data_IF_552562252833
#
_entry.id   IF_552562252833
#
_cell.length_a   1.000
_cell.length_b   1.000
_cell.length_c   1.000
_cell.angle_alpha   90.00
_cell.angle_beta   90.00
_cell.angle_gamma   90.00
#
_symmetry.space_group_name_H-M   'P 1'
#
loop_
_entity.id
_entity.type
_entity.pdbx_description
1 polymer ?
2 non-polymer ?
3 non-polymer ?
4 water ?
#
# COMPACT_ATOMS: atom_id res chain seq x y z
N UNK A 7 -19.42 -12.14 -10.54
CA UNK A 7 -19.09 -10.71 -10.40
C UNK A 7 -19.55 -10.16 -9.07
N UNK A 8 -18.60 -9.86 -8.18
CA UNK A 8 -18.93 -9.32 -6.86
C UNK A 8 -20.09 -8.31 -6.91
N UNK A 9 -21.01 -8.42 -5.97
CA UNK A 9 -22.12 -7.49 -5.90
C UNK A 9 -21.67 -6.31 -5.04
N UNK A 10 -20.96 -5.37 -5.66
CA UNK A 10 -20.38 -4.25 -4.91
C UNK A 10 -21.47 -3.38 -4.28
N UNK A 11 -21.25 -3.01 -3.03
CA UNK A 11 -22.18 -2.15 -2.35
C UNK A 11 -22.27 -0.79 -3.03
N UNK A 12 -23.47 -0.22 -3.06
CA UNK A 12 -23.68 1.11 -3.62
C UNK A 12 -23.83 2.16 -2.50
N UNK A 13 -23.48 3.42 -2.77
CA UNK A 13 -23.67 4.44 -1.74
C UNK A 13 -25.08 4.50 -1.14
N UNK A 14 -26.10 4.46 -1.99
CA UNK A 14 -27.48 4.57 -1.50
C UNK A 14 -28.01 3.37 -0.73
N UNK A 15 -27.28 2.26 -0.78
CA UNK A 15 -27.68 0.97 -0.18
C UNK A 15 -27.10 0.70 1.22
N UNK A 16 -26.14 1.51 1.65
CA UNK A 16 -25.37 1.20 2.86
C UNK A 16 -26.22 1.31 4.12
N UNK A 17 -27.12 2.28 4.13
CA UNK A 17 -28.04 2.42 5.28
C UNK A 17 -28.91 1.18 5.55
N UNK A 18 -29.14 0.34 4.55
CA UNK A 18 -29.86 -0.91 4.80
C UNK A 18 -29.02 -2.05 5.40
N UNK A 19 -27.70 -1.89 5.56
CA UNK A 19 -26.88 -3.00 6.13
C UNK A 19 -26.59 -2.84 7.63
N UNK A 20 -26.96 -3.85 8.43
CA UNK A 20 -26.76 -3.81 9.87
C UNK A 20 -25.58 -4.68 10.29
N UNK A 21 -24.41 -4.07 10.43
CA UNK A 21 -23.20 -4.85 10.67
C UNK A 21 -23.22 -5.40 12.07
N UNK A 22 -23.96 -4.77 12.97
CA UNK A 22 -23.92 -5.23 14.38
C UNK A 22 -24.55 -6.60 14.57
N UNK A 23 -25.33 -7.05 13.61
CA UNK A 23 -26.01 -8.35 13.69
C UNK A 23 -25.29 -9.49 12.97
N UNK A 24 -24.08 -9.22 12.51
CA UNK A 24 -23.34 -10.12 11.63
C UNK A 24 -22.21 -10.86 12.33
N UNK A 25 -21.96 -12.11 11.93
CA UNK A 25 -20.79 -12.80 12.39
C UNK A 25 -19.55 -12.17 11.74
N UNK A 26 -18.37 -12.52 12.21
CA UNK A 26 -17.12 -12.06 11.57
C UNK A 26 -17.06 -12.48 10.11
N UNK A 27 -17.40 -13.75 9.84
CA UNK A 27 -17.47 -14.18 8.46
C UNK A 27 -18.42 -13.34 7.63
N UNK A 28 -19.61 -13.02 8.16
CA UNK A 28 -20.52 -12.19 7.36
C UNK A 28 -20.02 -10.78 7.18
N UNK A 29 -19.31 -10.23 8.17
CA UNK A 29 -18.78 -8.90 7.95
C UNK A 29 -17.71 -8.90 6.85
N UNK A 30 -16.88 -9.96 6.83
CA UNK A 30 -15.88 -10.07 5.75
C UNK A 30 -16.52 -10.12 4.40
N UNK A 31 -17.72 -10.70 4.32
CA UNK A 31 -18.43 -10.68 3.06
C UNK A 31 -18.82 -9.26 2.68
N UNK A 32 -19.15 -8.42 3.67
CA UNK A 32 -19.46 -7.02 3.38
C UNK A 32 -18.13 -6.27 3.05
N UNK A 33 -17.04 -6.57 3.74
CA UNK A 33 -15.83 -5.81 3.43
C UNK A 33 -15.44 -6.08 1.97
N UNK A 34 -15.53 -7.35 1.54
CA UNK A 34 -15.27 -7.79 0.15
C UNK A 34 -16.14 -6.98 -0.81
N UNK A 35 -17.39 -6.72 -0.44
CA UNK A 35 -18.28 -5.98 -1.35
C UNK A 35 -18.10 -4.47 -1.40
N UNK A 36 -17.27 -3.91 -0.53
CA UNK A 36 -16.87 -2.51 -0.70
C UNK A 36 -15.98 -2.39 -1.92
N UNK A 37 -16.35 -1.51 -2.88
CA UNK A 37 -15.47 -1.37 -4.05
C UNK A 37 -14.21 -0.56 -3.61
N UNK A 38 -13.12 -1.26 -3.33
CA UNK A 38 -11.94 -0.64 -2.70
C UNK A 38 -10.96 -0.05 -3.72
N UNK A 39 -10.44 1.13 -3.41
CA UNK A 39 -9.32 1.72 -4.14
C UNK A 39 -8.11 1.74 -3.19
N UNK A 40 -7.08 0.94 -3.49
CA UNK A 40 -5.99 0.74 -2.53
C UNK A 40 -4.73 1.40 -3.13
N UNK A 41 -4.06 2.26 -2.36
CA UNK A 41 -3.03 3.12 -2.90
C UNK A 41 -1.62 2.71 -2.46
N UNK A 42 -1.58 1.87 -1.43
CA UNK A 42 -0.30 1.54 -0.71
C UNK A 42 -0.17 0.05 -0.42
N UNK A 43 0.37 -0.68 -1.39
CA UNK A 43 0.59 -2.12 -1.23
C UNK A 43 1.85 -2.50 -2.01
N UNK A 44 2.84 -3.02 -1.27
CA UNK A 44 4.10 -3.42 -1.87
C UNK A 44 3.92 -4.78 -2.55
N UNK A 45 3.87 -4.82 -3.88
CA UNK A 45 3.70 -6.03 -4.64
C UNK A 45 4.78 -7.10 -4.29
N UNK A 46 6.01 -6.63 -4.07
CA UNK A 46 7.11 -7.50 -3.77
C UNK A 46 7.05 -8.01 -2.35
N UNK A 47 6.03 -7.61 -1.56
CA UNK A 47 5.78 -8.23 -0.24
C UNK A 47 4.29 -8.55 -0.10
N UNK A 48 3.68 -8.93 -1.21
CA UNK A 48 2.29 -9.23 -1.24
C UNK A 48 2.12 -10.68 -1.67
N UNK A 49 1.91 -11.56 -0.70
CA UNK A 49 1.69 -12.98 -1.02
C UNK A 49 0.97 -13.64 0.16
N UNK A 50 0.46 -14.85 -0.07
CA UNK A 50 -0.03 -15.69 1.04
C UNK A 50 1.09 -16.51 1.73
N UNK A 51 0.82 -17.03 2.92
CA UNK A 51 1.71 -18.00 3.56
C UNK A 51 2.07 -19.17 2.63
N UNK A 52 1.07 -19.75 1.99
CA UNK A 52 1.28 -20.89 1.12
C UNK A 52 2.32 -20.54 0.04
N UNK A 53 2.16 -19.37 -0.59
CA UNK A 53 3.03 -18.96 -1.67
C UNK A 53 4.43 -18.84 -1.09
N UNK A 54 4.54 -18.21 0.06
CA UNK A 54 5.85 -17.97 0.58
C UNK A 54 6.56 -19.29 0.86
N UNK A 55 5.90 -20.18 1.61
CA UNK A 55 6.52 -21.48 1.97
C UNK A 55 6.93 -22.29 0.70
N UNK A 56 6.06 -22.40 -0.32
CA UNK A 56 6.53 -23.01 -1.58
C UNK A 56 7.86 -22.41 -2.06
N UNK A 57 7.94 -21.10 -2.09
CA UNK A 57 9.13 -20.50 -2.66
C UNK A 57 10.35 -21.02 -1.91
N UNK A 58 10.22 -21.11 -0.60
CA UNK A 58 11.35 -21.47 0.26
C UNK A 58 11.76 -22.91 -0.02
N UNK A 59 10.76 -23.77 -0.21
CA UNK A 59 11.00 -25.17 -0.52
C UNK A 59 11.61 -25.34 -1.94
N UNK A 60 11.02 -24.58 -2.89
CA UNK A 60 11.40 -24.64 -4.31
C UNK A 60 12.89 -24.47 -4.42
N UNK A 61 13.43 -23.59 -3.61
CA UNK A 61 14.88 -23.35 -3.69
C UNK A 61 15.63 -23.96 -2.52
N UNK A 62 15.02 -24.94 -1.86
CA UNK A 62 15.66 -25.61 -0.70
C UNK A 62 16.36 -24.61 0.25
N UNK A 63 15.64 -23.55 0.63
CA UNK A 63 16.25 -22.50 1.43
C UNK A 63 16.32 -22.77 2.92
N UNK A 64 15.42 -23.61 3.45
CA UNK A 64 15.41 -23.85 4.93
C UNK A 64 15.14 -25.30 5.36
N UNK A 65 16.06 -26.22 5.02
CA UNK A 65 15.73 -27.65 5.23
C UNK A 65 15.60 -27.99 6.70
N UNK A 66 16.09 -27.13 7.59
CA UNK A 66 15.99 -27.44 9.03
C UNK A 66 14.73 -26.95 9.74
N UNK A 67 13.92 -26.12 9.04
CA UNK A 67 12.74 -25.50 9.61
C UNK A 67 11.43 -26.09 9.11
N UNK A 68 10.50 -26.30 10.04
CA UNK A 68 9.11 -26.64 9.71
C UNK A 68 8.48 -25.39 9.01
N UNK A 69 7.31 -25.56 8.37
CA UNK A 69 6.66 -24.44 7.78
C UNK A 69 6.54 -23.31 8.82
N UNK A 70 6.09 -23.65 10.03
CA UNK A 70 5.84 -22.63 11.02
C UNK A 70 7.09 -21.81 11.38
N UNK A 71 8.24 -22.49 11.51
CA UNK A 71 9.51 -21.81 11.85
C UNK A 71 10.01 -20.92 10.69
N UNK A 72 9.68 -21.32 9.46
CA UNK A 72 10.03 -20.48 8.25
C UNK A 72 9.24 -19.16 8.26
N UNK A 73 7.94 -19.29 8.39
CA UNK A 73 7.11 -18.11 8.64
C UNK A 73 7.60 -17.24 9.82
N UNK A 74 7.96 -17.86 10.96
CA UNK A 74 8.41 -17.07 12.08
C UNK A 74 9.71 -16.37 11.75
N UNK A 75 10.64 -17.09 11.11
CA UNK A 75 11.99 -16.54 10.86
C UNK A 75 11.91 -15.41 9.85
N UNK A 76 11.12 -15.60 8.80
CA UNK A 76 11.14 -14.61 7.68
C UNK A 76 10.13 -13.46 7.77
N UNK A 77 8.93 -13.77 8.24
CA UNK A 77 7.81 -12.81 8.18
C UNK A 77 7.54 -12.05 9.51
N UNK A 78 6.43 -11.32 9.58
CA UNK A 78 6.22 -10.39 10.69
C UNK A 78 4.81 -10.55 11.24
N UNK A 79 4.25 -11.74 11.09
CA UNK A 79 2.85 -11.97 11.36
C UNK A 79 2.45 -11.75 12.84
N UNK A 80 3.41 -11.88 13.76
CA UNK A 80 3.19 -11.68 15.18
C UNK A 80 3.70 -10.32 15.61
N UNK A 81 4.18 -9.53 14.66
CA UNK A 81 4.68 -8.22 15.00
C UNK A 81 6.14 -8.24 15.42
N UNK A 82 6.73 -7.06 15.51
CA UNK A 82 8.10 -6.99 15.93
C UNK A 82 8.42 -5.70 16.62
N UNK A 83 9.71 -5.43 16.66
CA UNK A 83 10.30 -4.37 17.45
C UNK A 83 10.07 -2.98 16.90
N UNK A 84 10.07 -2.88 15.58
CA UNK A 84 10.19 -1.57 14.98
C UNK A 84 10.33 -1.71 13.49
N UNK A 85 10.29 -0.56 12.83
CA UNK A 85 10.49 -0.47 11.39
C UNK A 85 11.90 -0.94 11.11
N UNK A 86 12.85 -0.52 11.93
CA UNK A 86 14.22 -1.02 11.82
C UNK A 86 14.31 -2.53 11.69
N UNK A 87 13.68 -3.27 12.60
CA UNK A 87 13.64 -4.74 12.49
C UNK A 87 12.88 -5.17 11.24
N UNK A 88 11.83 -4.44 10.90
CA UNK A 88 11.09 -4.81 9.72
C UNK A 88 12.01 -4.75 8.48
N UNK A 89 12.80 -3.69 8.37
CA UNK A 89 13.71 -3.57 7.25
C UNK A 89 14.66 -4.76 7.22
N UNK A 90 15.09 -5.22 8.41
CA UNK A 90 15.99 -6.38 8.52
C UNK A 90 15.36 -7.70 8.02
N UNK A 91 14.10 -7.93 8.34
CA UNK A 91 13.42 -9.14 7.85
C UNK A 91 13.10 -9.09 6.35
N UNK A 92 12.87 -7.89 5.80
CA UNK A 92 12.61 -7.74 4.36
C UNK A 92 13.87 -8.22 3.61
N UNK A 93 15.03 -7.85 4.14
CA UNK A 93 16.29 -8.26 3.58
C UNK A 93 16.37 -9.79 3.53
N UNK A 94 15.88 -10.46 4.58
CA UNK A 94 15.85 -11.93 4.65
C UNK A 94 14.90 -12.53 3.64
N UNK A 95 13.70 -11.96 3.58
CA UNK A 95 12.69 -12.39 2.62
C UNK A 95 13.23 -12.34 1.16
N UNK A 96 14.19 -11.45 0.90
CA UNK A 96 14.73 -11.36 -0.46
C UNK A 96 15.45 -12.67 -0.84
N UNK A 97 15.55 -13.62 0.12
CA UNK A 97 15.99 -15.00 -0.22
C UNK A 97 15.15 -15.62 -1.31
N UNK A 98 13.88 -15.22 -1.43
CA UNK A 98 13.01 -15.85 -2.45
C UNK A 98 13.08 -15.27 -3.88
N UNK A 99 13.69 -14.10 -4.06
CA UNK A 99 13.79 -13.49 -5.41
C UNK A 99 14.92 -14.13 -6.26
N UNK A 100 14.73 -15.41 -6.51
CA UNK A 100 15.78 -16.30 -6.97
C UNK A 100 15.99 -16.10 -8.48
N UNK A 101 14.89 -15.84 -9.17
CA UNK A 101 14.84 -15.78 -10.63
C UNK A 101 13.61 -14.97 -11.06
N UNK A 102 13.41 -14.83 -12.39
CA UNK A 102 12.29 -14.02 -12.90
C UNK A 102 10.96 -14.77 -13.02
N UNK A 103 11.01 -16.10 -13.03
CA UNK A 103 9.80 -16.92 -13.01
C UNK A 103 9.04 -16.69 -11.72
N UNK A 104 9.74 -16.80 -10.59
CA UNK A 104 9.08 -16.64 -9.29
C UNK A 104 8.44 -15.22 -9.17
N UNK A 105 9.19 -14.21 -9.60
CA UNK A 105 8.67 -12.84 -9.75
C UNK A 105 7.38 -12.70 -10.56
N UNK A 106 7.30 -13.34 -11.72
CA UNK A 106 6.12 -13.25 -12.51
C UNK A 106 4.94 -13.94 -11.81
N UNK A 107 5.18 -15.13 -11.26
CA UNK A 107 4.19 -15.85 -10.46
C UNK A 107 3.63 -14.96 -9.32
N UNK A 108 4.54 -14.30 -8.64
CA UNK A 108 4.23 -13.43 -7.51
C UNK A 108 3.25 -12.38 -7.95
N UNK A 109 3.54 -11.70 -9.07
CA UNK A 109 2.67 -10.67 -9.60
C UNK A 109 1.28 -11.19 -10.04
N UNK A 110 1.23 -12.34 -10.73
CA UNK A 110 -0.07 -12.89 -11.11
C UNK A 110 -0.93 -13.14 -9.87
N UNK A 111 -0.32 -13.75 -8.87
CA UNK A 111 -1.02 -14.21 -7.65
C UNK A 111 -1.54 -13.01 -6.89
N UNK A 112 -0.74 -11.95 -6.85
CA UNK A 112 -1.03 -10.79 -6.02
C UNK A 112 -2.23 -10.09 -6.63
N UNK A 113 -2.21 -9.87 -7.95
CA UNK A 113 -3.35 -9.28 -8.64
C UNK A 113 -4.61 -10.14 -8.52
N UNK A 114 -4.46 -11.44 -8.70
CA UNK A 114 -5.62 -12.31 -8.61
C UNK A 114 -6.27 -12.22 -7.23
N UNK A 115 -5.47 -12.19 -6.18
CA UNK A 115 -6.00 -12.14 -4.82
C UNK A 115 -6.64 -10.81 -4.48
N UNK A 116 -6.09 -9.71 -5.02
CA UNK A 116 -6.76 -8.41 -4.90
C UNK A 116 -8.11 -8.44 -5.59
N UNK A 117 -8.18 -9.10 -6.73
CA UNK A 117 -9.43 -9.10 -7.46
C UNK A 117 -10.51 -9.77 -6.56
N UNK A 118 -10.15 -10.91 -5.99
CA UNK A 118 -11.10 -11.72 -5.18
C UNK A 118 -11.49 -11.07 -3.85
N UNK A 119 -10.69 -10.09 -3.44
CA UNK A 119 -10.93 -9.30 -2.23
C UNK A 119 -11.85 -8.14 -2.48
N UNK A 120 -12.09 -7.82 -3.76
CA UNK A 120 -13.01 -6.75 -4.17
C UNK A 120 -12.32 -5.40 -4.29
N UNK A 121 -11.02 -5.45 -4.61
CA UNK A 121 -10.33 -4.23 -4.95
C UNK A 121 -10.63 -3.93 -6.44
N UNK A 122 -11.01 -2.68 -6.74
CA UNK A 122 -11.33 -2.28 -8.11
C UNK A 122 -10.23 -1.41 -8.69
N UNK A 123 -9.52 -0.75 -7.82
CA UNK A 123 -8.44 0.09 -8.30
C UNK A 123 -7.23 -0.20 -7.42
N UNK A 124 -6.10 -0.55 -8.02
CA UNK A 124 -4.99 -1.05 -7.19
C UNK A 124 -3.73 -0.39 -7.64
N UNK A 125 -3.12 0.46 -6.81
CA UNK A 125 -1.80 0.93 -7.20
C UNK A 125 -0.78 0.06 -6.48
N UNK A 126 -0.13 -0.85 -7.20
CA UNK A 126 0.95 -1.62 -6.58
C UNK A 126 2.25 -0.84 -6.64
N UNK A 127 3.10 -1.00 -5.64
CA UNK A 127 4.40 -0.40 -5.73
C UNK A 127 5.44 -1.49 -5.47
N UNK A 128 6.65 -1.33 -5.99
CA UNK A 128 7.75 -2.28 -5.74
C UNK A 128 9.11 -1.58 -5.92
N UNK A 129 10.16 -2.19 -5.36
CA UNK A 129 11.48 -1.57 -5.42
C UNK A 129 12.35 -2.42 -6.31
N UNK A 130 12.60 -1.97 -7.53
CA UNK A 130 13.39 -2.83 -8.44
C UNK A 130 14.77 -3.11 -7.87
N UNK A 131 15.46 -2.07 -7.41
CA UNK A 131 16.87 -2.29 -7.04
C UNK A 131 16.88 -3.15 -5.81
N UNK A 132 15.86 -3.04 -4.98
CA UNK A 132 15.74 -3.99 -3.87
C UNK A 132 15.60 -5.43 -4.35
N UNK A 133 14.54 -5.70 -5.12
CA UNK A 133 14.19 -7.05 -5.61
C UNK A 133 15.41 -7.69 -6.32
N UNK A 134 16.27 -6.84 -6.87
CA UNK A 134 17.45 -7.29 -7.65
C UNK A 134 18.70 -7.70 -6.84
N UNK A 135 18.86 -7.14 -5.64
CA UNK A 135 20.17 -7.21 -4.95
C UNK A 135 20.59 -8.63 -4.56
N UNK A 136 19.65 -9.45 -4.10
CA UNK A 136 20.05 -10.72 -3.54
C UNK A 136 20.74 -11.62 -4.54
N UNK A 137 20.19 -11.72 -5.73
CA UNK A 137 20.77 -12.60 -6.72
C UNK A 137 21.32 -11.79 -7.88
N UNK A 138 21.48 -10.50 -7.67
CA UNK A 138 21.98 -9.62 -8.71
C UNK A 138 21.24 -9.86 -9.99
N UNK A 139 19.91 -9.71 -9.91
CA UNK A 139 19.02 -9.80 -11.06
C UNK A 139 19.09 -8.53 -11.82
N UNK A 140 18.57 -8.51 -13.05
CA UNK A 140 18.61 -7.32 -13.88
C UNK A 140 17.27 -6.61 -13.70
N UNK A 141 17.28 -5.33 -13.30
CA UNK A 141 16.01 -4.62 -13.03
C UNK A 141 15.08 -4.55 -14.23
N UNK A 142 15.64 -4.45 -15.46
CA UNK A 142 14.84 -4.46 -16.69
C UNK A 142 13.96 -5.73 -16.88
N UNK A 143 14.56 -6.90 -16.60
CA UNK A 143 13.87 -8.18 -16.70
C UNK A 143 12.96 -8.38 -15.51
N UNK A 144 13.35 -7.88 -14.35
CA UNK A 144 12.39 -7.85 -13.18
C UNK A 144 11.09 -7.13 -13.53
N UNK A 145 11.21 -5.90 -14.02
CA UNK A 145 10.06 -5.11 -14.46
C UNK A 145 9.26 -5.77 -15.58
N UNK A 146 9.94 -6.34 -16.56
CA UNK A 146 9.23 -7.00 -17.64
C UNK A 146 8.35 -8.13 -17.12
N UNK A 147 8.89 -8.87 -16.16
CA UNK A 147 8.24 -10.02 -15.53
C UNK A 147 7.00 -9.63 -14.76
N UNK A 148 7.14 -8.59 -13.97
CA UNK A 148 5.99 -8.02 -13.24
C UNK A 148 4.91 -7.46 -14.18
N UNK A 149 5.31 -6.65 -15.16
CA UNK A 149 4.34 -6.06 -16.06
C UNK A 149 3.62 -7.17 -16.84
N UNK A 150 4.38 -8.18 -17.26
CA UNK A 150 3.79 -9.31 -17.97
C UNK A 150 2.75 -10.02 -17.11
N UNK A 151 3.13 -10.33 -15.87
CA UNK A 151 2.28 -11.07 -14.94
C UNK A 151 0.98 -10.31 -14.67
N UNK A 152 1.11 -9.00 -14.44
CA UNK A 152 -0.06 -8.15 -14.24
C UNK A 152 -0.96 -8.10 -15.49
N UNK A 153 -0.39 -7.81 -16.64
CA UNK A 153 -1.16 -7.72 -17.86
C UNK A 153 -1.95 -8.97 -18.17
N UNK A 154 -1.33 -10.12 -17.99
CA UNK A 154 -2.01 -11.38 -18.19
C UNK A 154 -3.24 -11.62 -17.29
N UNK A 155 -3.13 -11.25 -16.01
CA UNK A 155 -4.24 -11.44 -15.10
C UNK A 155 -5.34 -10.40 -15.37
N UNK A 156 -4.98 -9.13 -15.56
CA UNK A 156 -5.97 -8.12 -15.85
C UNK A 156 -6.76 -8.47 -17.12
N UNK A 157 -6.06 -9.01 -18.11
CA UNK A 157 -6.69 -9.37 -19.36
C UNK A 157 -7.63 -10.56 -19.18
N UNK A 158 -7.16 -11.56 -18.45
CA UNK A 158 -7.97 -12.72 -18.10
C UNK A 158 -9.26 -12.25 -17.39
N UNK A 159 -9.16 -11.16 -16.65
CA UNK A 159 -10.26 -10.74 -15.78
C UNK A 159 -11.12 -9.71 -16.47
N UNK A 160 -10.89 -9.47 -17.75
CA UNK A 160 -11.76 -8.58 -18.49
C UNK A 160 -11.67 -7.15 -17.98
N UNK A 161 -10.50 -6.77 -17.51
CA UNK A 161 -10.27 -5.44 -16.91
C UNK A 161 -11.20 -5.09 -15.75
N UNK A 162 -11.67 -6.11 -15.03
CA UNK A 162 -12.51 -5.93 -13.82
C UNK A 162 -11.78 -5.31 -12.61
N UNK A 163 -10.44 -5.40 -12.62
CA UNK A 163 -9.60 -4.69 -11.64
C UNK A 163 -8.67 -3.82 -12.49
N UNK A 164 -8.41 -2.60 -12.05
CA UNK A 164 -7.48 -1.74 -12.80
C UNK A 164 -6.23 -1.64 -11.96
N UNK A 165 -5.06 -1.88 -12.54
CA UNK A 165 -3.82 -1.97 -11.78
C UNK A 165 -2.84 -0.97 -12.35
N UNK A 166 -2.15 -0.25 -11.48
CA UNK A 166 -1.05 0.58 -11.93
C UNK A 166 0.17 0.29 -11.07
N UNK A 167 1.34 0.75 -11.47
CA UNK A 167 2.57 0.50 -10.72
C UNK A 167 3.19 1.80 -10.29
N UNK A 168 3.82 1.77 -9.13
CA UNK A 168 4.66 2.84 -8.67
C UNK A 168 6.02 2.27 -8.39
N UNK A 169 7.04 3.09 -8.58
CA UNK A 169 8.42 2.62 -8.38
C UNK A 169 8.92 3.16 -7.05
N UNK A 170 9.56 2.32 -6.24
CA UNK A 170 10.06 2.79 -4.95
C UNK A 170 11.59 2.82 -4.94
N UNK A 171 12.15 3.94 -4.54
CA UNK A 171 13.56 4.01 -4.24
C UNK A 171 13.74 3.70 -2.76
N UNK A 172 14.83 3.04 -2.39
CA UNK A 172 15.03 2.69 -0.98
C UNK A 172 16.45 3.12 -0.54
N UNK A 173 16.67 3.27 0.75
CA UNK A 173 18.03 3.59 1.18
C UNK A 173 18.38 5.05 1.24
N UNK A 174 19.60 5.33 1.67
CA UNK A 174 19.96 6.69 1.90
C UNK A 174 21.21 7.08 1.10
N UNK A 175 21.48 6.35 0.01
CA UNK A 175 22.55 6.73 -0.91
C UNK A 175 21.96 7.39 -2.15
N UNK A 176 22.42 8.61 -2.45
CA UNK A 176 21.92 9.31 -3.62
C UNK A 176 22.05 8.46 -4.89
N UNK A 177 23.16 7.78 -5.04
CA UNK A 177 23.35 6.90 -6.21
C UNK A 177 22.19 5.91 -6.46
N UNK A 178 21.80 5.18 -5.44
CA UNK A 178 20.64 4.26 -5.58
C UNK A 178 19.29 5.00 -5.79
N UNK A 179 19.08 6.08 -5.06
CA UNK A 179 17.84 6.82 -5.25
C UNK A 179 17.73 7.40 -6.63
N UNK A 180 18.83 7.97 -7.14
CA UNK A 180 18.93 8.46 -8.51
C UNK A 180 18.72 7.29 -9.51
N UNK A 181 19.34 6.15 -9.27
CA UNK A 181 19.17 5.07 -10.23
C UNK A 181 17.70 4.66 -10.29
N UNK A 182 16.99 4.67 -9.15
CA UNK A 182 15.55 4.35 -9.17
C UNK A 182 14.72 5.39 -9.87
N UNK A 183 14.98 6.67 -9.57
CA UNK A 183 14.36 7.76 -10.28
C UNK A 183 14.54 7.65 -11.79
N UNK A 184 15.74 7.36 -12.24
CA UNK A 184 15.99 7.18 -13.68
C UNK A 184 15.23 5.99 -14.22
N UNK A 185 15.27 4.86 -13.52
CA UNK A 185 14.44 3.73 -13.93
C UNK A 185 12.92 4.04 -14.06
N UNK A 186 12.40 4.73 -13.06
CA UNK A 186 11.00 5.11 -13.00
C UNK A 186 10.64 5.93 -14.24
N UNK A 187 11.44 6.95 -14.51
CA UNK A 187 11.21 7.80 -15.70
C UNK A 187 11.43 7.06 -17.01
N UNK A 188 12.49 6.27 -17.10
CA UNK A 188 12.69 5.42 -18.26
C UNK A 188 11.42 4.62 -18.51
N UNK A 189 10.77 4.17 -17.43
CA UNK A 189 9.58 3.37 -17.60
C UNK A 189 8.29 4.11 -17.19
N UNK A 190 8.31 5.43 -17.37
CA UNK A 190 7.14 6.29 -17.25
C UNK A 190 5.88 5.65 -17.81
N UNK A 191 6.00 4.92 -18.93
CA UNK A 191 4.83 4.30 -19.56
C UNK A 191 4.11 3.36 -18.60
N UNK A 192 4.83 2.75 -17.64
CA UNK A 192 4.24 1.80 -16.66
C UNK A 192 4.09 2.39 -15.25
N UNK A 193 4.99 3.28 -14.88
CA UNK A 193 4.96 3.84 -13.53
C UNK A 193 4.17 5.15 -13.41
N UNK A 194 3.26 5.21 -12.46
CA UNK A 194 2.40 6.38 -12.29
C UNK A 194 2.81 7.25 -11.13
N UNK A 195 3.83 6.81 -10.40
CA UNK A 195 4.28 7.56 -9.25
C UNK A 195 5.61 7.00 -8.77
N UNK A 196 6.21 7.74 -7.86
CA UNK A 196 7.56 7.44 -7.38
C UNK A 196 7.49 7.57 -5.84
N UNK A 197 8.16 6.65 -5.14
CA UNK A 197 8.11 6.54 -3.65
C UNK A 197 9.53 6.40 -3.09
N UNK A 198 9.65 6.58 -1.78
CA UNK A 198 10.83 6.17 -1.06
C UNK A 198 10.37 5.36 0.16
N UNK A 199 10.96 4.19 0.33
CA UNK A 199 10.68 3.31 1.47
C UNK A 199 11.99 2.87 2.11
N UNK A 200 11.91 1.92 3.04
CA UNK A 200 13.10 1.39 3.68
C UNK A 200 13.20 2.10 5.01
N UNK A 201 14.40 2.26 5.58
CA UNK A 201 14.53 3.08 6.79
C UNK A 201 13.99 4.47 6.47
N UNK A 202 13.30 5.08 7.43
CA UNK A 202 12.76 6.42 7.18
C UNK A 202 13.81 7.52 7.33
N UNK A 203 14.15 8.19 6.24
CA UNK A 203 15.18 9.21 6.27
C UNK A 203 14.57 10.54 5.80
N UNK A 204 15.21 11.67 6.16
CA UNK A 204 14.77 12.97 5.73
C UNK A 204 15.14 13.17 4.26
N UNK A 205 14.16 13.29 3.38
CA UNK A 205 14.43 13.29 1.94
C UNK A 205 14.84 14.67 1.38
N UNK A 206 14.81 15.68 2.23
CA UNK A 206 15.10 17.02 1.80
C UNK A 206 16.46 17.09 1.08
N UNK A 207 17.45 16.30 1.52
CA UNK A 207 18.75 16.30 0.89
C UNK A 207 18.67 15.99 -0.61
N UNK A 208 17.85 14.98 -0.96
CA UNK A 208 17.63 14.57 -2.35
C UNK A 208 16.65 15.39 -3.18
N UNK A 209 16.38 16.64 -2.74
CA UNK A 209 15.45 17.56 -3.41
C UNK A 209 15.57 17.57 -4.91
N UNK A 210 16.78 17.66 -5.41
CA UNK A 210 16.92 17.80 -6.86
C UNK A 210 16.50 16.50 -7.60
N UNK A 211 16.75 15.36 -6.98
CA UNK A 211 16.34 14.10 -7.60
C UNK A 211 14.83 14.03 -7.71
N UNK A 212 14.13 14.32 -6.60
CA UNK A 212 12.65 14.28 -6.58
C UNK A 212 12.01 15.36 -7.44
N UNK A 213 12.60 16.57 -7.44
CA UNK A 213 12.15 17.64 -8.34
C UNK A 213 12.09 17.15 -9.77
N UNK A 214 13.15 16.47 -10.17
CA UNK A 214 13.30 16.05 -11.56
C UNK A 214 12.22 15.02 -11.94
N UNK A 215 11.93 14.15 -10.97
CA UNK A 215 10.89 13.16 -11.23
C UNK A 215 9.57 13.89 -11.30
N UNK A 216 9.35 14.81 -10.37
CA UNK A 216 8.02 15.37 -10.22
C UNK A 216 7.80 16.27 -11.41
N UNK A 217 8.84 17.00 -11.79
CA UNK A 217 8.73 17.89 -12.91
C UNK A 217 8.70 17.22 -14.26
N UNK A 218 9.11 15.96 -14.36
CA UNK A 218 8.86 15.19 -15.58
C UNK A 218 7.50 14.52 -15.65
N UNK A 219 6.64 14.85 -14.70
CA UNK A 219 5.27 14.45 -14.83
C UNK A 219 4.89 13.20 -14.05
N UNK A 220 5.77 12.78 -13.11
CA UNK A 220 5.49 11.58 -12.24
C UNK A 220 5.30 12.09 -10.80
N UNK A 221 4.07 12.05 -10.29
CA UNK A 221 3.80 12.66 -8.96
C UNK A 221 4.46 11.82 -7.87
N UNK A 222 4.59 12.40 -6.65
CA UNK A 222 5.35 11.74 -5.59
C UNK A 222 4.42 11.34 -4.42
N UNK A 223 4.69 10.18 -3.83
CA UNK A 223 4.11 9.77 -2.52
C UNK A 223 5.25 9.09 -1.81
N UNK A 224 5.76 9.63 -0.70
CA UNK A 224 6.93 8.99 -0.07
C UNK A 224 6.51 8.52 1.30
N UNK A 225 7.16 7.47 1.81
CA UNK A 225 6.94 7.04 3.21
C UNK A 225 7.47 8.10 4.14
N UNK A 226 6.60 8.63 5.00
CA UNK A 226 7.03 9.64 5.97
C UNK A 226 6.08 9.66 7.15
N UNK A 227 6.56 10.00 8.34
CA UNK A 227 5.70 10.06 9.52
C UNK A 227 5.19 8.69 9.94
N UNK A 228 5.98 7.64 9.69
CA UNK A 228 5.60 6.27 10.04
C UNK A 228 6.31 5.91 11.35
N UNK A 229 7.63 6.11 11.40
CA UNK A 229 8.46 5.51 12.44
C UNK A 229 8.38 6.37 13.68
N UNK A 230 7.78 5.84 14.75
CA UNK A 230 7.65 6.62 15.96
C UNK A 230 8.99 6.81 16.68
N UNK A 231 10.04 6.09 16.24
CA UNK A 231 11.29 6.20 16.95
C UNK A 231 12.08 7.43 16.55
N UNK A 232 11.71 8.11 15.46
CA UNK A 232 12.48 9.29 15.09
C UNK A 232 12.24 10.43 16.08
N UNK A 233 13.28 11.20 16.33
CA UNK A 233 13.34 12.21 17.39
C UNK A 233 12.62 13.50 17.08
N UNK A 234 12.03 13.61 15.88
CA UNK A 234 11.29 14.78 15.53
C UNK A 234 10.48 14.42 14.29
N UNK A 235 9.78 15.38 13.72
CA UNK A 235 8.86 15.19 12.59
C UNK A 235 9.44 15.83 11.31
N UNK A 236 10.75 16.00 11.28
CA UNK A 236 11.39 16.60 10.10
C UNK A 236 11.06 15.89 8.80
N UNK A 237 10.97 14.56 8.82
CA UNK A 237 10.69 13.81 7.57
C UNK A 237 9.36 14.24 6.99
N UNK A 238 8.39 14.59 7.83
CA UNK A 238 7.08 15.03 7.33
C UNK A 238 7.16 16.42 6.74
N UNK A 239 7.86 17.31 7.42
CA UNK A 239 8.04 18.64 6.88
C UNK A 239 8.71 18.59 5.51
N UNK A 240 9.76 17.78 5.42
CA UNK A 240 10.45 17.62 4.13
C UNK A 240 9.58 17.11 3.01
N UNK A 241 8.78 16.07 3.26
CA UNK A 241 7.97 15.48 2.22
C UNK A 241 6.99 16.51 1.72
N UNK A 242 6.41 17.26 2.64
CA UNK A 242 5.35 18.20 2.28
C UNK A 242 5.97 19.44 1.59
N UNK A 243 6.94 20.06 2.24
CA UNK A 243 7.32 21.40 1.83
C UNK A 243 8.36 21.40 0.77
N UNK A 244 9.21 20.38 0.80
CA UNK A 244 10.34 20.28 -0.12
C UNK A 244 9.98 19.41 -1.33
N UNK A 245 9.50 18.21 -1.04
CA UNK A 245 9.22 17.27 -2.11
C UNK A 245 7.92 17.58 -2.79
N UNK A 246 7.01 18.29 -2.10
CA UNK A 246 5.73 18.64 -2.67
C UNK A 246 4.96 17.38 -3.09
N UNK A 247 4.88 16.40 -2.18
CA UNK A 247 4.17 15.18 -2.48
C UNK A 247 2.66 15.43 -2.62
N UNK A 248 1.99 14.59 -3.40
CA UNK A 248 0.52 14.64 -3.45
C UNK A 248 -0.11 13.75 -2.34
N UNK A 249 0.60 12.71 -1.91
CA UNK A 249 0.10 11.77 -0.93
C UNK A 249 1.29 11.41 -0.02
N UNK A 250 0.99 10.94 1.20
CA UNK A 250 2.06 10.49 2.11
C UNK A 250 1.81 9.05 2.47
N UNK A 251 2.85 8.21 2.36
CA UNK A 251 2.76 6.82 2.80
C UNK A 251 2.82 6.79 4.33
N UNK A 252 1.77 6.24 4.94
CA UNK A 252 1.56 6.35 6.41
C UNK A 252 1.15 7.75 6.90
N UNK A 253 2.12 8.58 7.27
CA UNK A 253 1.85 9.95 7.70
C UNK A 253 1.14 10.01 9.05
N UNK A 254 1.04 8.89 9.75
CA UNK A 254 0.25 8.86 11.00
C UNK A 254 0.75 9.80 12.06
N UNK A 255 2.04 10.13 12.01
CA UNK A 255 2.60 11.08 13.01
C UNK A 255 2.17 12.53 12.77
N UNK A 256 1.47 12.77 11.67
CA UNK A 256 0.86 14.06 11.47
C UNK A 256 -0.05 14.36 12.67
N UNK A 257 -0.61 13.29 13.25
CA UNK A 257 -1.55 13.44 14.36
C UNK A 257 -0.89 14.11 15.56
N UNK A 258 0.44 14.06 15.62
CA UNK A 258 1.17 14.62 16.77
C UNK A 258 1.40 16.12 16.72
N UNK A 259 0.97 16.76 15.64
CA UNK A 259 1.28 18.17 15.48
C UNK A 259 0.12 18.87 14.81
N UNK A 260 -0.51 19.81 15.53
CA UNK A 260 -1.54 20.61 14.87
C UNK A 260 -1.04 21.34 13.63
N UNK A 261 0.22 21.79 13.63
CA UNK A 261 0.74 22.48 12.47
C UNK A 261 0.69 21.54 11.25
N UNK A 262 1.13 20.30 11.44
CA UNK A 262 1.17 19.37 10.32
C UNK A 262 -0.24 18.96 9.86
N UNK A 263 -1.17 18.83 10.80
CA UNK A 263 -2.53 18.49 10.44
C UNK A 263 -3.10 19.58 9.56
N UNK A 264 -2.83 20.85 9.92
CA UNK A 264 -3.34 21.98 9.16
C UNK A 264 -2.68 22.02 7.76
N UNK A 265 -1.39 21.76 7.71
CA UNK A 265 -0.64 21.74 6.46
C UNK A 265 -1.19 20.70 5.48
N UNK A 266 -1.38 19.47 5.94
CA UNK A 266 -1.93 18.39 5.09
C UNK A 266 -3.33 18.74 4.59
N UNK A 267 -4.19 19.19 5.48
CA UNK A 267 -5.55 19.57 5.07
C UNK A 267 -5.52 20.71 4.07
N UNK A 268 -4.72 21.73 4.35
CA UNK A 268 -4.72 22.93 3.48
C UNK A 268 -4.14 22.66 2.12
N UNK A 269 -3.18 21.73 2.07
CA UNK A 269 -2.58 21.31 0.80
C UNK A 269 -3.35 20.22 0.02
N UNK A 270 -4.42 19.69 0.59
CA UNK A 270 -5.23 18.65 -0.01
C UNK A 270 -4.40 17.38 -0.15
N UNK A 271 -3.57 17.09 0.84
CA UNK A 271 -2.78 15.85 0.80
C UNK A 271 -3.57 14.71 1.46
N UNK A 272 -3.48 13.52 0.86
CA UNK A 272 -4.07 12.32 1.41
C UNK A 272 -2.99 11.48 2.09
N UNK A 273 -3.39 10.89 3.22
CA UNK A 273 -2.49 9.97 3.99
C UNK A 273 -2.88 8.55 3.68
N UNK A 274 -1.91 7.75 3.21
CA UNK A 274 -2.21 6.36 2.79
C UNK A 274 -2.03 5.52 4.06
N UNK A 275 -3.11 5.37 4.82
CA UNK A 275 -2.98 4.72 6.16
C UNK A 275 -2.96 3.24 6.08
N UNK A 276 -2.06 2.60 6.85
CA UNK A 276 -1.89 1.14 6.83
C UNK A 276 -2.05 0.62 8.28
N UNK A 277 -3.29 0.43 8.70
CA UNK A 277 -3.57 0.23 10.16
C UNK A 277 -2.85 -0.95 10.75
N UNK A 278 -2.96 -2.09 10.11
CA UNK A 278 -2.31 -3.31 10.69
C UNK A 278 -0.79 -3.24 10.70
N UNK A 279 -0.21 -2.73 9.61
CA UNK A 279 1.23 -2.48 9.58
C UNK A 279 1.71 -1.64 10.75
N UNK A 280 1.02 -0.54 11.05
CA UNK A 280 1.53 0.34 12.09
C UNK A 280 1.51 -0.40 13.44
N UNK A 281 0.49 -1.20 13.67
CA UNK A 281 0.41 -1.90 14.99
C UNK A 281 1.50 -2.97 15.06
N UNK A 282 1.65 -3.77 14.00
CA UNK A 282 2.66 -4.83 14.03
C UNK A 282 4.08 -4.28 14.11
N UNK A 283 4.34 -3.11 13.52
CA UNK A 283 5.68 -2.54 13.55
C UNK A 283 5.88 -1.63 14.77
N UNK A 284 4.93 -1.63 15.67
CA UNK A 284 5.06 -0.84 16.88
C UNK A 284 5.04 0.66 16.61
N UNK A 285 4.40 1.06 15.52
CA UNK A 285 4.20 2.48 15.30
C UNK A 285 2.84 3.03 15.80
N UNK A 286 1.99 2.13 16.28
CA UNK A 286 0.81 2.52 17.08
C UNK A 286 0.81 1.51 18.21
N UNK A 287 0.44 1.93 19.42
CA UNK A 287 0.38 1.03 20.57
C UNK A 287 -0.58 -0.13 20.38
N UNK A 288 -1.77 0.14 19.85
CA UNK A 288 -2.72 -0.91 19.58
C UNK A 288 -3.68 -0.30 18.60
N UNK A 289 -4.55 -1.10 18.00
CA UNK A 289 -5.50 -0.56 17.05
C UNK A 289 -6.42 0.43 17.76
N UNK A 290 -6.74 0.15 19.03
CA UNK A 290 -7.55 1.06 19.85
C UNK A 290 -7.01 2.49 19.92
N UNK A 291 -5.71 2.61 19.78
CA UNK A 291 -5.07 3.93 19.87
C UNK A 291 -4.55 4.40 18.51
N UNK A 292 -4.96 3.74 17.44
CA UNK A 292 -4.39 4.12 16.12
C UNK A 292 -4.87 5.54 15.77
N UNK A 293 -3.91 6.44 15.35
CA UNK A 293 -4.19 7.82 15.05
C UNK A 293 -5.18 8.01 13.91
N UNK A 294 -5.51 6.98 13.12
CA UNK A 294 -6.44 7.24 12.00
C UNK A 294 -7.78 7.80 12.51
N UNK A 295 -8.20 7.40 13.71
CA UNK A 295 -9.48 7.92 14.24
C UNK A 295 -9.36 9.44 14.44
N UNK A 296 -8.30 9.87 15.12
CA UNK A 296 -8.09 11.30 15.33
C UNK A 296 -8.00 12.07 14.02
N UNK A 297 -7.26 11.51 13.07
CA UNK A 297 -6.97 12.22 11.83
C UNK A 297 -8.26 12.36 11.03
N UNK A 298 -9.00 11.26 10.91
CA UNK A 298 -10.30 11.27 10.18
C UNK A 298 -11.22 12.31 10.84
N UNK A 299 -11.26 12.30 12.17
CA UNK A 299 -12.17 13.24 12.81
C UNK A 299 -11.71 14.65 12.68
N UNK A 300 -10.42 14.85 12.41
CA UNK A 300 -9.85 16.21 12.28
C UNK A 300 -10.06 16.75 10.87
N UNK A 301 -10.63 15.93 10.00
CA UNK A 301 -10.89 16.33 8.63
C UNK A 301 -9.74 16.10 7.65
N UNK A 302 -8.74 15.32 8.06
CA UNK A 302 -7.67 14.88 7.16
C UNK A 302 -8.18 13.79 6.20
N UNK A 303 -7.86 13.91 4.90
CA UNK A 303 -8.22 12.85 3.96
C UNK A 303 -7.25 11.69 4.18
N UNK A 304 -7.83 10.50 4.36
CA UNK A 304 -7.07 9.29 4.67
C UNK A 304 -7.71 8.16 3.88
N UNK A 305 -6.89 7.21 3.43
CA UNK A 305 -7.41 6.01 2.83
C UNK A 305 -6.87 4.80 3.54
N UNK A 306 -7.45 3.64 3.26
CA UNK A 306 -7.06 2.41 3.97
C UNK A 306 -6.29 1.56 3.00
N UNK A 307 -5.27 0.89 3.55
CA UNK A 307 -4.28 0.15 2.79
C UNK A 307 -3.69 -1.02 3.61
N UNK A 308 -3.27 -2.08 2.93
CA UNK A 308 -2.67 -3.29 3.55
C UNK A 308 -1.14 -3.22 3.73
N UNK A 309 -0.45 -2.44 2.90
CA UNK A 309 0.99 -2.26 3.01
C UNK A 309 1.68 -3.55 2.55
N UNK A 310 1.74 -4.58 3.43
CA UNK A 310 2.58 -5.78 3.11
C UNK A 310 1.89 -7.09 3.46
N UNK A 311 0.90 -7.48 2.68
CA UNK A 311 0.09 -8.59 3.03
C UNK A 311 0.92 -9.84 3.26
N UNK A 312 2.09 -9.92 2.65
CA UNK A 312 2.91 -11.11 2.80
C UNK A 312 3.66 -11.12 4.09
N UNK A 313 4.18 -9.98 4.51
CA UNK A 313 4.87 -9.94 5.77
C UNK A 313 3.88 -10.13 6.94
N UNK A 314 2.62 -9.71 6.79
CA UNK A 314 1.68 -9.76 7.94
C UNK A 314 0.77 -10.96 7.86
N UNK A 315 0.84 -11.69 6.75
CA UNK A 315 -0.16 -12.70 6.43
C UNK A 315 -1.61 -12.20 6.62
N UNK A 316 -1.95 -11.08 5.93
CA UNK A 316 -3.25 -10.43 5.99
C UNK A 316 -3.63 -10.05 4.60
N UNK A 317 -4.83 -9.53 4.42
CA UNK A 317 -5.24 -8.91 3.16
C UNK A 317 -5.99 -7.63 3.49
N UNK A 318 -6.39 -6.88 2.45
CA UNK A 318 -6.92 -5.54 2.65
C UNK A 318 -8.19 -5.57 3.54
N UNK A 319 -8.99 -6.62 3.41
CA UNK A 319 -10.23 -6.69 4.22
C UNK A 319 -9.97 -6.86 5.71
N UNK A 320 -8.80 -7.40 6.09
CA UNK A 320 -8.44 -7.39 7.51
C UNK A 320 -8.28 -5.99 8.04
N UNK A 321 -7.66 -5.07 7.28
CA UNK A 321 -7.59 -3.68 7.73
C UNK A 321 -8.98 -3.07 8.01
N UNK A 322 -9.92 -3.26 7.10
CA UNK A 322 -11.33 -2.82 7.31
C UNK A 322 -11.93 -3.45 8.56
N UNK A 323 -11.70 -4.74 8.77
CA UNK A 323 -12.25 -5.41 9.97
C UNK A 323 -11.74 -4.74 11.23
N UNK A 324 -10.42 -4.55 11.31
CA UNK A 324 -9.83 -3.92 12.50
C UNK A 324 -10.37 -2.53 12.77
N UNK A 325 -10.52 -1.75 11.70
CA UNK A 325 -11.03 -0.38 11.85
C UNK A 325 -12.48 -0.36 12.37
N UNK A 326 -13.31 -1.23 11.83
CA UNK A 326 -14.70 -1.37 12.28
C UNK A 326 -14.74 -1.86 13.72
N UNK A 327 -14.09 -2.97 13.98
CA UNK A 327 -14.08 -3.57 15.31
C UNK A 327 -13.45 -2.75 16.44
N UNK A 328 -12.31 -2.12 16.19
CA UNK A 328 -11.64 -1.35 17.25
C UNK A 328 -11.96 0.14 17.31
N UNK A 329 -12.26 0.74 16.16
CA UNK A 329 -12.39 2.19 16.15
C UNK A 329 -13.78 2.64 15.68
N UNK A 330 -14.69 1.71 15.51
CA UNK A 330 -16.06 2.09 15.15
C UNK A 330 -16.27 2.87 13.85
N UNK A 331 -15.38 2.71 12.87
CA UNK A 331 -15.67 3.25 11.54
C UNK A 331 -16.90 2.58 10.97
N UNK A 332 -17.59 3.28 10.07
CA UNK A 332 -18.85 2.84 9.54
C UNK A 332 -18.68 2.56 8.07
N UNK A 333 -19.66 1.89 7.48
CA UNK A 333 -19.60 1.66 6.04
C UNK A 333 -19.54 2.97 5.28
N UNK A 334 -20.31 3.98 5.72
CA UNK A 334 -20.24 5.31 5.08
C UNK A 334 -18.82 5.87 5.08
N UNK A 335 -18.17 5.78 6.24
CA UNK A 335 -16.79 6.25 6.38
C UNK A 335 -15.92 5.51 5.36
N UNK A 336 -16.12 4.21 5.26
CA UNK A 336 -15.29 3.41 4.33
C UNK A 336 -15.48 3.81 2.89
N UNK A 337 -16.73 4.10 2.52
CA UNK A 337 -17.02 4.51 1.13
C UNK A 337 -16.42 5.85 0.85
N UNK A 338 -16.51 6.75 1.81
CA UNK A 338 -15.92 8.08 1.66
C UNK A 338 -14.41 7.97 1.47
N UNK A 339 -13.79 7.09 2.22
CA UNK A 339 -12.31 6.91 2.12
C UNK A 339 -11.87 6.35 0.78
N UNK A 340 -12.61 5.38 0.28
CA UNK A 340 -12.32 4.84 -1.03
C UNK A 340 -12.54 5.83 -2.15
N UNK A 341 -13.53 6.69 -2.02
CA UNK A 341 -13.69 7.74 -3.04
C UNK A 341 -12.61 8.79 -2.95
N UNK A 342 -12.14 9.16 -1.75
CA UNK A 342 -10.97 9.98 -1.67
C UNK A 342 -9.78 9.31 -2.33
N UNK A 343 -9.55 8.02 -2.03
CA UNK A 343 -8.41 7.30 -2.70
C UNK A 343 -8.52 7.31 -4.25
N UNK A 344 -9.71 6.99 -4.76
CA UNK A 344 -10.06 7.18 -6.18
C UNK A 344 -9.70 8.56 -6.72
N UNK A 345 -10.14 9.63 -6.06
CA UNK A 345 -9.81 11.02 -6.51
C UNK A 345 -8.28 11.34 -6.45
N UNK A 346 -7.55 10.72 -5.51
CA UNK A 346 -6.13 11.04 -5.36
C UNK A 346 -5.24 10.01 -6.06
N UNK A 347 -5.85 9.03 -6.71
CA UNK A 347 -5.12 7.99 -7.43
C UNK A 347 -4.29 8.64 -8.53
N UNK A 348 -3.15 8.04 -8.86
CA UNK A 348 -2.24 8.59 -9.87
C UNK A 348 -2.60 7.99 -11.24
N UNK A 349 -3.64 7.17 -11.29
CA UNK A 349 -4.03 6.58 -12.58
C UNK A 349 -4.68 7.59 -13.49
N UNK A 350 -4.76 7.22 -14.78
CA UNK A 350 -5.26 8.07 -15.81
C UNK A 350 -6.67 8.59 -15.46
N UNK A 351 -6.96 9.85 -15.71
CA UNK A 351 -8.28 10.44 -15.43
C UNK A 351 -9.41 9.65 -16.12
N UNK A 352 -9.14 9.12 -17.32
CA UNK A 352 -10.14 8.28 -17.99
C UNK A 352 -10.52 7.05 -17.18
N UNK A 353 -9.52 6.43 -16.54
CA UNK A 353 -9.78 5.26 -15.75
C UNK A 353 -10.52 5.63 -14.48
N UNK A 354 -10.12 6.70 -13.84
CA UNK A 354 -10.83 7.18 -12.64
C UNK A 354 -12.25 7.55 -12.95
N UNK A 355 -12.48 8.23 -14.08
CA UNK A 355 -13.87 8.42 -14.52
C UNK A 355 -14.68 7.13 -14.68
N UNK A 356 -14.09 6.05 -15.21
CA UNK A 356 -14.84 4.81 -15.42
C UNK A 356 -15.22 4.26 -14.05
N UNK A 357 -14.24 4.23 -13.15
CA UNK A 357 -14.46 3.69 -11.83
C UNK A 357 -15.51 4.49 -11.07
N UNK A 358 -15.49 5.80 -11.21
CA UNK A 358 -16.45 6.63 -10.49
C UNK A 358 -17.86 6.21 -10.96
N UNK A 359 -18.03 6.15 -12.28
CA UNK A 359 -19.28 5.71 -12.88
C UNK A 359 -19.69 4.32 -12.50
N UNK A 360 -18.76 3.39 -12.50
CA UNK A 360 -19.15 2.06 -12.13
C UNK A 360 -19.60 1.88 -10.67
N UNK A 361 -18.94 2.55 -9.74
CA UNK A 361 -19.05 2.19 -8.31
C UNK A 361 -19.47 3.29 -7.34
N UNK A 362 -19.24 4.55 -7.71
CA UNK A 362 -19.38 5.66 -6.77
C UNK A 362 -20.44 6.64 -7.24
N UNK A 363 -21.35 6.18 -8.08
CA UNK A 363 -22.29 7.11 -8.68
C UNK A 363 -23.36 7.68 -7.75
N UNK A 364 -23.89 6.94 -6.80
CA UNK A 364 -25.05 7.56 -6.10
C UNK A 364 -24.72 8.55 -5.00
N UNK A 365 -25.65 8.76 -4.07
CA UNK A 365 -25.39 9.53 -2.87
C UNK A 365 -25.92 8.73 -1.72
N UNK A 366 -25.42 9.01 -0.52
CA UNK A 366 -25.80 8.23 0.66
C UNK A 366 -27.29 8.44 0.98
N UNK A 367 -27.73 9.69 0.89
CA UNK A 367 -29.12 10.06 1.23
C UNK A 367 -29.91 10.61 0.02
N UNK A 368 -31.23 10.40 0.03
CA UNK A 368 -32.10 10.94 -1.02
C UNK A 368 -32.22 12.46 -0.91
N UNK A 369 -32.49 13.12 -2.03
CA UNK A 369 -32.80 14.54 -1.99
C UNK A 369 -34.07 14.75 -1.14
N UNK A 370 -34.04 15.71 -0.23
CA UNK A 370 -35.16 15.95 0.64
C UNK A 370 -35.85 17.27 0.31
#
# INVERSE_FOLDING_TARGET
>A
MNILQEPIDFLKKEELKNIDLSQMSKKERYKIWKRIPKCELHCHLDLCFSADFFVSCIRKYNLQPNLSDEEVLDYYLFAKGGKSLGEFVEKAIKVADIFHDYEVIEDLAKHAVFNKYKEGVVLMEFRYSPTFVAFKYNLDIELIHQAIVKGIKEVVELLDHKIHVALMCIGTGHEAANIKASADFCLKHKADFVGFDHGGHEVDLKEYKEIFDYVRESGVPLSVHAGEDVTLPNLNTLYSAIQVLKVERIGHGIRVAESQELIDMVKEKNILLEVCPISNVLLKNAKSMDTHPIRQLYDAGVKVSVNSDDPGMFLTNINDDYEELYTHLNFTLEDFMKMNEWALEKSFMDSNIKDKIKNLYFKGEFEAYV
#
